data_IF_501795278791
#
_entry.id   IF_501795278791
#
_cell.length_a   1.000
_cell.length_b   1.000
_cell.length_c   1.000
_cell.angle_alpha   90.00
_cell.angle_beta   90.00
_cell.angle_gamma   90.00
#
_symmetry.space_group_name_H-M   'P 1'
#
loop_
_entity.id
_entity.type
_entity.pdbx_description
1 polymer ?
#
# COMPACT_ATOMS: atom_id res chain seq x y z
N UNK A 1 16.44 -3.25 -21.80
CA UNK A 1 16.87 -3.08 -20.63
C UNK A 1 15.38 -3.18 -19.91
N UNK A 2 15.44 -4.51 -18.40
CA UNK A 2 14.51 -5.15 -18.01
C UNK A 2 13.74 -4.03 -16.88
N UNK A 3 12.86 -3.39 -17.18
CA UNK A 3 12.05 -2.90 -16.46
C UNK A 3 11.38 -3.67 -15.68
N UNK A 4 11.49 -4.57 -14.92
CA UNK A 4 10.78 -5.53 -13.87
C UNK A 4 11.11 -4.90 -12.73
N UNK A 5 10.08 -3.70 -11.54
CA UNK A 5 10.26 -3.96 -10.39
C UNK A 5 9.15 -2.91 -9.96
N UNK A 6 7.69 -3.59 -10.16
CA UNK A 6 6.99 -2.43 -9.56
C UNK A 6 5.55 -3.15 -9.84
N UNK A 7 5.48 -4.43 -8.61
CA UNK A 7 4.00 -5.01 -8.51
C UNK A 7 2.97 -4.26 -8.12
N UNK A 8 3.21 -2.76 -7.76
CA UNK A 8 2.15 -1.71 -7.25
C UNK A 8 2.90 -0.90 -7.55
N UNK A 9 2.11 -0.16 -8.87
CA UNK A 9 2.06 1.04 -9.25
C UNK A 9 2.36 2.67 -8.29
N UNK A 10 2.63 3.49 -8.32
CA UNK A 10 3.10 4.34 -7.57
C UNK A 10 1.64 4.98 -7.09
N UNK A 11 0.85 5.36 -7.51
CA UNK A 11 -0.65 5.71 -7.03
C UNK A 11 -1.29 5.02 -6.65
N UNK A 12 -0.63 3.35 -6.91
CA UNK A 12 -1.76 1.98 -6.20
C UNK A 12 -1.37 2.58 -4.09
N UNK A 13 0.21 2.49 -4.02
CA UNK A 13 0.91 2.75 -2.77
C UNK A 13 1.02 4.09 -2.59
N UNK A 14 0.56 5.16 -3.01
CA UNK A 14 -0.48 6.95 -2.44
C UNK A 14 -1.67 6.27 -2.06
N UNK A 15 -2.58 5.64 -2.81
CA UNK A 15 -3.76 5.56 -2.55
C UNK A 15 -3.78 4.78 -0.94
N UNK A 16 -3.21 3.62 -0.93
CA UNK A 16 -3.03 2.69 0.15
C UNK A 16 -2.54 3.56 1.26
N UNK A 17 -1.97 3.98 1.47
CA UNK A 17 -0.96 5.04 2.55
C UNK A 17 -2.35 6.08 3.06
N UNK A 18 -2.85 6.90 1.76
CA UNK A 18 -3.94 8.11 1.74
C UNK A 18 -5.15 7.32 2.67
N UNK A 19 -5.56 6.10 2.38
CA UNK A 19 -6.48 5.26 2.49
C UNK A 19 -6.11 4.77 3.82
N UNK A 20 -4.96 4.66 4.31
CA UNK A 20 -4.53 4.89 5.73
C UNK A 20 -4.13 5.75 6.88
N UNK A 21 -3.75 6.66 5.93
CA UNK A 21 -3.91 8.50 6.61
C UNK A 21 -5.29 8.64 6.80
N UNK A 22 -6.43 8.51 6.23
CA UNK A 22 -7.79 9.17 5.90
C UNK A 22 -8.64 8.11 6.82
N UNK A 23 -8.26 6.86 6.95
CA UNK A 23 -9.44 6.18 7.16
C UNK A 23 -9.15 5.92 8.67
N UNK A 24 -7.95 5.99 9.44
CA UNK A 24 -7.53 6.04 10.61
C UNK A 24 -7.95 4.46 10.97
N UNK A 25 -7.64 3.77 10.02
CA UNK A 25 -7.98 2.21 10.43
C UNK A 25 -6.72 1.56 10.54
N UNK A 26 -6.23 0.31 11.38
CA UNK A 26 -5.26 -0.08 11.51
C UNK A 26 -4.16 -0.01 10.17
N UNK A 27 -3.54 -1.01 10.01
CA UNK A 27 -2.79 -1.33 8.68
C UNK A 27 -2.89 -2.69 7.61
N UNK A 28 -3.78 -3.67 9.35
CA UNK A 28 -4.26 -4.93 8.49
C UNK A 28 -5.57 -4.71 8.32
N UNK A 29 -6.54 -3.43 8.11
CA UNK A 29 -7.61 -3.89 7.59
C UNK A 29 -7.62 -2.70 6.31
N UNK A 30 -6.53 -1.70 6.22
CA UNK A 30 -6.54 -1.40 4.49
C UNK A 30 -5.79 -2.42 3.94
N UNK A 31 -4.58 -2.79 4.84
CA UNK A 31 -4.02 -3.93 3.88
C UNK A 31 -5.29 -5.35 3.00
N UNK A 32 -5.88 -5.73 3.99
CA UNK A 32 -7.20 -6.22 3.45
C UNK A 32 -8.25 -5.97 2.72
N UNK A 33 -8.55 -4.40 2.42
CA UNK A 33 -9.70 -3.83 1.74
C UNK A 33 -8.74 -3.44 0.20
N UNK A 34 -7.39 -3.05 0.74
CA UNK A 34 -6.66 -3.47 -1.14
C UNK A 34 -6.30 -4.14 -1.59
N UNK A 35 -6.86 -5.42 -0.74
CA UNK A 35 -5.67 -6.90 -1.25
C UNK A 35 -4.50 -6.68 -1.19
N UNK A 36 -3.52 -5.96 -0.69
CA UNK A 36 -1.98 -5.33 -0.51
C UNK A 36 -1.75 -6.15 1.01
N UNK A 37 -0.34 -6.96 1.00
CA UNK A 37 0.30 -7.53 2.05
C UNK A 37 0.54 -6.65 3.08
N UNK A 38 0.08 -6.64 4.32
CA UNK A 38 0.77 -5.68 5.50
C UNK A 38 2.34 -5.17 4.99
N UNK A 39 2.94 -6.43 4.90
CA UNK A 39 4.65 -6.30 5.04
C UNK A 39 4.96 -4.86 3.68
N UNK A 40 4.19 -5.00 2.62
CA UNK A 40 4.08 -4.30 1.91
C UNK A 40 3.63 -3.13 2.00
N UNK A 41 2.47 -2.86 2.75
CA UNK A 41 2.01 -1.45 3.23
C UNK A 41 2.83 -0.23 4.27
N UNK A 42 3.57 -1.13 5.03
CA UNK A 42 4.42 -1.36 6.18
C UNK A 42 5.30 -0.37 6.12
N UNK A 43 5.94 -0.76 4.62
CA UNK A 43 7.09 -0.37 3.49
C UNK A 43 7.04 0.95 2.91
N UNK A 44 5.30 1.24 2.96
CA UNK A 44 5.04 2.51 2.21
C UNK A 44 4.86 3.43 3.15
N UNK A 45 4.68 3.40 4.15
CA UNK A 45 4.30 4.09 5.25
C UNK A 45 5.39 4.37 6.17
N UNK A 46 6.63 3.91 6.19
CA UNK A 46 7.82 4.06 6.56
C UNK A 46 8.62 4.72 5.83
#
# INVERSE_FOLDING_TARGET
MGKQKNQYSAEFKQDAVNHYLSSGKSMEDVAKDLKVSKSSLSKWVA
#
